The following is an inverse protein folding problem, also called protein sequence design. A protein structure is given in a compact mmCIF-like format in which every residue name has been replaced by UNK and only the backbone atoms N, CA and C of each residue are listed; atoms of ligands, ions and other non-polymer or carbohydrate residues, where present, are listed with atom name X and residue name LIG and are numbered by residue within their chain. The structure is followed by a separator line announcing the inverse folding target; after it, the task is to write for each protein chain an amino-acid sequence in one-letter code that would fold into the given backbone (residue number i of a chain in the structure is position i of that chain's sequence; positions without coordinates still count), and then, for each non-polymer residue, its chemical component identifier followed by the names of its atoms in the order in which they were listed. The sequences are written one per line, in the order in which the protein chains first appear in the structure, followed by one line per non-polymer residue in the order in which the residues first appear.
data_IF_351496428848
#
_entry.id   IF_351496428848
#
_cell.length_a   1.000
_cell.length_b   1.000
_cell.length_c   1.000
_cell.angle_alpha   90.00
_cell.angle_beta   90.00
_cell.angle_gamma   90.00
#
_symmetry.space_group_name_H-M   'P 1'
#
loop_
_entity.id
_entity.type
_entity.pdbx_description
1 polymer ?
#
# COMPACT_ATOMS: atom_id res chain seq x y z
N UNK A 1 10.08 11.78 -12.11
CA UNK A 1 10.33 12.67 -12.87
C UNK A 1 9.54 11.39 -13.97
N UNK A 2 7.92 12.31 -14.69
CA UNK A 2 7.80 11.72 -15.66
C UNK A 2 8.14 12.40 -17.36
N UNK A 3 8.48 11.40 -17.51
CA UNK A 3 8.64 11.48 -19.28
C UNK A 3 7.47 11.70 -20.21
N UNK A 4 7.25 12.73 -20.27
CA UNK A 4 6.16 13.72 -21.46
C UNK A 4 6.59 13.75 -22.00
N UNK A 5 7.30 12.90 -23.51
CA UNK A 5 7.58 13.64 -24.79
C UNK A 5 8.53 13.04 -26.01
N UNK A 6 9.13 12.36 -25.46
CA UNK A 6 9.90 12.11 -26.01
C UNK A 6 9.68 10.76 -27.38
N UNK A 7 7.89 10.11 -26.83
CA UNK A 7 7.63 9.05 -28.16
C UNK A 7 6.27 9.44 -28.66
N UNK A 8 5.47 10.70 -28.08
CA UNK A 8 4.05 10.71 -28.42
C UNK A 8 2.89 10.28 -27.81
N UNK A 9 3.27 9.20 -26.89
CA UNK A 9 2.52 8.01 -26.73
C UNK A 9 1.79 8.81 -25.52
N UNK A 10 1.42 10.10 -24.84
CA UNK A 10 0.65 10.38 -24.12
C UNK A 10 1.39 9.98 -22.62
N UNK A 11 0.53 10.17 -21.40
CA UNK A 11 0.90 9.62 -20.09
C UNK A 11 1.20 8.01 -19.73
N UNK A 12 2.49 7.73 -19.74
CA UNK A 12 2.88 6.53 -19.27
C UNK A 12 2.90 6.32 -18.07
N UNK A 13 2.10 4.97 -17.66
CA UNK A 13 2.43 4.81 -15.98
C UNK A 13 3.51 4.02 -16.02
N UNK A 14 4.82 3.97 -15.28
CA UNK A 14 6.14 3.41 -15.44
C UNK A 14 5.54 2.16 -14.87
N UNK A 15 4.83 2.06 -13.91
CA UNK A 15 4.59 0.81 -13.09
C UNK A 15 2.93 0.05 -13.33
N UNK A 16 2.97 0.30 -14.33
CA UNK A 16 1.53 -0.60 -15.45
C UNK A 16 1.91 -2.23 -15.02
N UNK A 17 3.19 -2.57 -15.39
CA UNK A 17 3.65 -4.14 -15.95
C UNK A 17 3.97 -4.35 -14.42
N UNK A 18 3.92 -3.92 -13.00
CA UNK A 18 4.43 -4.54 -12.00
C UNK A 18 2.87 -4.69 -11.26
N UNK A 19 1.82 -4.47 -11.46
CA UNK A 19 0.51 -4.01 -10.98
C UNK A 19 0.43 -5.98 -11.29
N UNK A 20 -0.55 -6.42 -9.82
CA UNK A 20 -1.00 -7.53 -9.66
C UNK A 20 -2.19 -7.90 -11.11
N UNK A 21 -2.99 -7.26 -11.11
CA UNK A 21 -3.94 -7.64 -11.86
C UNK A 21 -3.98 -6.01 -13.15
N UNK A 22 -3.54 -6.82 -14.66
CA UNK A 22 -3.81 -5.48 -15.27
C UNK A 22 -5.56 -5.32 -15.52
N UNK A 23 -5.65 -4.28 -15.67
CA UNK A 23 -7.35 -3.15 -15.87
C UNK A 23 -7.27 -3.94 -17.63
N UNK A 24 -8.32 -5.24 -17.71
CA UNK A 24 -8.19 -5.54 -19.31
C UNK A 24 -9.32 -4.33 -19.48
N UNK A 25 -8.35 -4.11 -20.61
CA UNK A 25 -9.00 -2.97 -21.84
C UNK A 25 -9.92 -3.64 -22.56
N UNK A 26 -11.29 -3.75 -22.17
CA UNK A 26 -12.41 -4.42 -23.06
C UNK A 26 -12.45 -3.45 -24.19
N UNK A 27 -11.79 -4.13 -25.56
CA UNK A 27 -11.91 -3.64 -26.52
C UNK A 27 -13.19 -4.39 -27.54
N UNK A 28 -14.19 -3.61 -27.46
CA UNK A 28 -15.37 -3.99 -27.70
C UNK A 28 -14.90 -5.05 -29.39
N UNK A 29 -15.27 -6.21 -28.91
CA UNK A 29 -14.93 -7.49 -29.44
C UNK A 29 -16.45 -7.02 -30.68
N UNK A 30 -16.19 -6.77 -31.79
CA UNK A 30 -17.41 -6.54 -32.78
C UNK A 30 -17.49 -5.25 -33.68
N UNK A 31 -16.27 -4.59 -33.70
CA UNK A 31 -15.84 -3.43 -34.43
C UNK A 31 -15.47 -4.16 -35.60
N UNK A 32 -15.15 -3.90 -37.45
CA UNK A 32 -14.59 -4.46 -38.05
C UNK A 32 -13.24 -3.43 -38.40
N UNK A 33 -12.39 -4.07 -38.43
CA UNK A 33 -10.91 -3.60 -38.57
C UNK A 33 -11.08 -2.51 -39.98
N UNK A 34 -10.85 -0.88 -39.78
CA UNK A 34 -10.97 -0.29 -40.40
C UNK A 34 -9.59 -0.51 -40.81
N UNK A 35 -10.09 -0.49 -42.54
CA UNK A 35 -9.32 -0.64 -43.58
C UNK A 35 -7.69 0.17 -43.12
N UNK A 36 -6.80 0.08 -44.15
CA UNK A 36 -5.77 0.59 -43.42
C UNK A 36 -5.21 1.92 -44.30
N UNK A 37 -5.81 2.78 -43.68
CA UNK A 37 -6.05 4.61 -43.83
C UNK A 37 -5.61 5.25 -42.64
N UNK A 38 -4.37 5.58 -42.27
CA UNK A 38 -3.41 6.27 -41.43
C UNK A 38 -3.93 5.98 -39.91
N UNK A 39 -2.93 4.76 -39.55
CA UNK A 39 -2.58 4.61 -38.22
C UNK A 39 -2.03 5.56 -37.36
N UNK A 40 -2.94 6.50 -36.94
CA UNK A 40 -2.74 7.15 -35.43
C UNK A 40 -3.27 5.91 -34.44
N UNK A 41 -2.27 6.14 -34.05
CA UNK A 41 -2.35 5.58 -32.36
C UNK A 41 -3.04 5.86 -32.00
N UNK A 42 -4.52 5.31 -31.76
CA UNK A 42 -5.25 6.24 -30.76
C UNK A 42 -5.11 6.06 -29.10
N UNK A 43 -4.07 6.89 -28.99
CA UNK A 43 -3.57 7.08 -27.90
C UNK A 43 -4.76 6.39 -26.63
N UNK A 44 -4.21 5.61 -25.66
CA UNK A 44 -4.98 5.07 -25.19
C UNK A 44 -6.12 6.03 -24.27
N UNK A 45 -7.22 6.27 -24.03
CA UNK A 45 -8.18 7.72 -24.05
C UNK A 45 -7.24 8.01 -22.53
N UNK A 46 -6.96 9.57 -23.00
CA UNK A 46 -6.09 10.48 -21.55
C UNK A 46 -7.17 10.81 -21.05
N UNK A 47 -7.76 10.16 -19.85
CA UNK A 47 -8.88 10.14 -19.07
C UNK A 47 -9.02 9.18 -17.80
N UNK A 48 -9.99 9.28 -16.83
CA UNK A 48 -9.94 8.44 -15.62
C UNK A 48 -10.93 7.29 -15.44
N UNK A 49 -10.29 6.34 -17.02
CA UNK A 49 -11.25 5.53 -17.56
C UNK A 49 -10.59 3.98 -16.94
N UNK A 50 -9.61 4.46 -15.55
CA UNK A 50 -9.77 3.47 -14.39
C UNK A 50 -10.45 3.80 -13.16
N UNK A 51 -11.42 4.63 -12.88
CA UNK A 51 -12.33 4.66 -11.68
C UNK A 51 -11.49 3.25 -10.67
N UNK A 52 -10.42 3.04 -10.47
CA UNK A 52 -9.78 2.55 -9.79
C UNK A 52 -11.04 2.58 -8.06
N UNK A 53 -11.65 1.55 -7.55
CA UNK A 53 -12.60 1.66 -6.80
C UNK A 53 -11.92 2.68 -5.51
N UNK A 54 -11.21 3.05 -4.97
CA UNK A 54 -10.22 4.15 -4.41
C UNK A 54 -10.87 5.31 -3.75
N UNK A 55 -10.90 5.29 -2.39
CA UNK A 55 -11.88 6.20 -1.90
C UNK A 55 -11.64 7.29 -2.32
N UNK A 56 -10.51 8.14 -3.26
CA UNK A 56 -9.98 9.35 -3.52
C UNK A 56 -10.25 9.99 -4.74
N UNK A 57 -10.52 8.89 -5.95
CA UNK A 57 -11.16 8.87 -7.29
C UNK A 57 -10.25 10.01 -8.11
N UNK A 58 -8.96 9.66 -7.74
CA UNK A 58 -7.93 10.37 -8.82
C UNK A 58 -7.69 11.76 -8.18
N UNK A 59 -8.39 12.66 -6.89
CA UNK A 59 -7.81 13.54 -6.61
C UNK A 59 -7.34 13.79 -5.73
N UNK A 60 -5.86 14.28 -5.33
CA UNK A 60 -4.76 14.81 -4.67
C UNK A 60 -5.28 15.21 -3.41
N UNK A 61 -5.99 16.31 -3.13
CA UNK A 61 -6.27 16.45 -1.74
C UNK A 61 -7.23 15.37 -0.94
N UNK A 62 -8.40 14.72 -1.86
CA UNK A 62 -8.72 13.63 -1.36
C UNK A 62 -8.01 12.71 -1.10
N UNK A 63 -6.77 12.18 -1.67
CA UNK A 63 -5.86 11.27 -1.54
C UNK A 63 -5.39 12.31 0.08
N UNK A 64 -5.05 12.76 0.51
CA UNK A 64 -4.47 13.27 1.95
C UNK A 64 -5.31 13.38 2.47
N UNK A 65 -6.39 13.38 2.55
CA UNK A 65 -7.67 13.55 3.37
C UNK A 65 -7.73 12.01 3.91
N UNK A 66 -7.78 10.99 2.92
CA UNK A 66 -7.76 9.34 3.16
C UNK A 66 -6.31 9.20 4.15
N UNK A 67 -5.31 9.51 3.63
CA UNK A 67 -4.37 9.16 4.33
C UNK A 67 -3.99 9.66 5.61
N UNK A 68 -4.41 11.29 6.20
CA UNK A 68 -4.80 11.44 7.38
C UNK A 68 -5.92 10.49 8.33
N UNK A 69 -6.99 10.60 7.49
CA UNK A 69 -7.81 9.45 8.17
C UNK A 69 -7.57 8.11 8.58
N UNK A 70 -6.57 7.80 7.83
CA UNK A 70 -6.30 6.23 7.64
C UNK A 70 -7.09 5.28 6.69
N UNK A 71 -7.39 5.68 5.73
CA UNK A 71 -8.52 5.18 5.13
C UNK A 71 -8.10 4.52 3.80
N UNK A 72 -8.03 4.14 3.62
CA UNK A 72 -6.83 3.51 2.51
C UNK A 72 -7.04 2.36 2.89
N UNK A 73 -7.80 1.50 2.02
CA UNK A 73 -8.32 0.30 2.09
C UNK A 73 -7.36 -0.99 1.11
N UNK A 74 -6.27 -0.32 0.72
CA UNK A 74 -5.57 -1.32 -0.02
C UNK A 74 -4.25 -1.04 0.46
N UNK A 75 -2.81 -2.13 0.19
CA UNK A 75 -1.92 -1.80 0.86
C UNK A 75 -0.86 -2.11 -0.87
N UNK A 76 0.09 -1.56 -0.78
CA UNK A 76 1.13 -1.22 -1.83
C UNK A 76 0.77 -2.90 -2.23
N UNK A 77 1.37 -4.07 -1.65
CA UNK A 77 1.46 -5.59 -1.87
C UNK A 77 -0.03 -6.43 -2.54
N UNK A 78 -0.79 -5.33 -2.31
CA UNK A 78 -2.10 -6.13 -2.99
C UNK A 78 -2.23 -5.22 -4.55
N UNK A 79 -1.44 -4.47 -4.58
CA UNK A 79 -1.96 -3.76 -5.85
C UNK A 79 -0.73 -4.13 -6.73
N UNK A 80 0.89 -4.25 -6.28
CA UNK A 80 1.83 -4.32 -7.03
C UNK A 80 2.38 -5.78 -6.78
N UNK A 81 3.05 -6.51 -7.87
CA UNK A 81 3.97 -7.39 -7.99
C UNK A 81 5.11 -7.55 -6.82
N UNK A 82 5.71 -6.50 -6.60
CA UNK A 82 7.22 -6.17 -6.62
C UNK A 82 6.94 -4.67 -5.87
N UNK A 83 7.72 -4.60 -4.76
CA UNK A 83 7.82 -3.19 -4.16
C UNK A 83 8.59 -2.16 -5.08
N UNK A 84 7.67 -0.95 -5.34
CA UNK A 84 8.19 0.35 -6.08
C UNK A 84 9.31 0.99 -5.44
N UNK A 85 9.58 0.89 -4.25
CA UNK A 85 10.62 1.43 -3.62
C UNK A 85 10.75 1.19 -2.34
N UNK A 86 12.50 1.28 -2.10
CA UNK A 86 12.95 0.70 -0.68
C UNK A 86 12.06 0.93 0.43
N UNK A 87 11.56 1.81 0.90
CA UNK A 87 10.38 1.95 1.95
C UNK A 87 9.46 1.05 2.04
N UNK A 88 8.91 0.41 0.31
CA UNK A 88 7.64 -0.79 0.52
C UNK A 88 8.68 -2.30 0.27
N UNK A 89 9.76 -2.15 0.76
CA UNK A 89 10.69 -3.57 0.76
C UNK A 89 10.35 -3.76 2.44
N UNK A 90 10.04 -2.73 3.38
CA UNK A 90 10.04 -3.01 5.08
C UNK A 90 8.38 -3.54 4.69
N UNK A 91 8.57 -4.72 5.61
CA UNK A 91 6.96 -5.61 5.66
C UNK A 91 6.36 -6.00 4.27
N UNK A 92 6.90 -5.29 2.97
CA UNK A 92 6.30 -6.32 2.09
C UNK A 92 5.39 -7.87 2.22
N UNK A 93 6.32 -8.70 3.10
CA UNK A 93 5.81 -10.10 3.16
C UNK A 93 5.12 -10.15 4.00
N UNK A 94 4.65 -9.05 5.30
CA UNK A 94 4.18 -9.36 6.30
C UNK A 94 2.47 -9.66 6.09
N UNK A 95 1.60 -10.40 6.46
CA UNK A 95 0.14 -11.04 6.06
C UNK A 95 -0.52 -9.42 6.67
N UNK A 96 -1.38 -9.33 6.06
CA UNK A 96 -2.40 -8.23 6.20
C UNK A 96 -3.46 -8.89 7.01
N UNK A 97 -3.26 -10.37 7.00
CA UNK A 97 -4.61 -10.72 7.65
C UNK A 97 -4.80 -10.93 8.96
N UNK A 98 -5.24 -9.93 10.17
CA UNK A 98 -5.62 -9.60 11.32
C UNK A 98 -5.37 -11.26 12.26
N UNK A 99 -6.00 -11.94 11.40
CA UNK A 99 -6.19 -13.32 11.89
C UNK A 99 -5.51 -14.09 11.82
N UNK A 100 -4.19 -13.64 11.02
CA UNK A 100 -2.80 -14.61 10.98
C UNK A 100 -2.16 -14.40 12.23
N UNK A 101 -1.52 -15.10 12.42
CA UNK A 101 -0.31 -14.92 13.17
C UNK A 101 1.25 -14.84 12.56
N UNK A 102 1.51 -13.79 12.99
CA UNK A 102 3.10 -13.23 12.36
C UNK A 102 3.87 -14.85 12.07
N UNK A 103 4.05 -15.36 13.42
CA UNK A 103 5.18 -16.25 13.74
C UNK A 103 4.65 -17.88 12.90
N UNK A 104 3.38 -17.80 12.26
CA UNK A 104 2.78 -18.97 11.38
C UNK A 104 3.07 -18.72 9.96
N UNK A 105 3.05 -17.68 9.88
CA UNK A 105 3.44 -17.34 8.34
C UNK A 105 5.12 -17.31 8.34
N UNK A 106 6.14 -16.66 9.41
CA UNK A 106 7.39 -16.51 9.04
C UNK A 106 8.04 -17.41 10.10
N UNK A 107 7.88 -18.69 9.78
CA UNK A 107 8.97 -19.70 11.06
C UNK A 107 9.79 -19.44 11.50
N UNK A 108 10.75 -18.29 10.55
CA UNK A 108 12.03 -18.20 11.28
C UNK A 108 12.29 -17.04 12.21
N UNK A 109 10.97 -16.48 12.83
CA UNK A 109 10.82 -15.56 13.71
C UNK A 109 9.87 -16.01 14.87
N UNK A 110 10.00 -17.39 14.80
CA UNK A 110 9.32 -18.20 16.36
C UNK A 110 10.35 -18.83 16.59
N UNK A 111 10.96 -17.77 17.92
CA UNK A 111 12.12 -18.05 18.81
C UNK A 111 11.22 -17.92 20.27
N UNK A 112 11.47 -18.86 21.06
CA UNK A 112 11.08 -18.46 22.64
C UNK A 112 11.75 -16.79 23.31
N UNK A 113 10.85 -16.46 23.38
CA UNK A 113 11.35 -14.68 23.98
C UNK A 113 10.58 -15.30 25.63
N UNK A 114 11.52 -14.11 26.20
CA UNK A 114 11.26 -14.53 27.93
C UNK A 114 11.49 -12.30 28.05
N UNK A 115 9.82 -11.63 27.28
CA UNK A 115 10.01 -10.80 27.49
C UNK A 115 10.14 -10.21 29.38
N UNK A 116 10.36 -8.92 29.45
CA UNK A 116 10.39 -8.47 30.53
C UNK A 116 9.16 -8.13 31.27
N UNK A 117 8.28 -9.40 32.03
CA UNK A 117 7.41 -8.82 33.21
C UNK A 117 7.50 -7.88 33.66
N UNK A 118 6.75 -6.77 34.38
CA UNK A 118 6.75 -6.14 35.48
C UNK A 118 5.92 -6.66 36.99
N UNK A 119 6.37 -6.75 37.93
CA UNK A 119 5.89 -7.58 38.38
C UNK A 119 4.47 -6.54 39.38
N UNK A 120 3.51 -6.88 40.10
CA UNK A 120 2.60 -5.96 40.44
C UNK A 120 3.47 -5.15 41.76
N UNK A 121 4.45 -6.07 42.13
CA UNK A 121 5.11 -4.57 43.22
C UNK A 121 6.37 -3.30 42.03
N UNK A 122 6.52 -3.89 41.37
CA UNK A 122 7.21 -3.28 40.17
C UNK A 122 6.42 -1.90 39.39
N UNK A 123 5.22 -2.43 39.73
CA UNK A 123 3.69 -1.55 38.99
C UNK A 123 3.60 -0.84 40.08
N UNK A 124 3.29 -1.28 41.34
CA UNK A 124 2.84 -0.71 42.45
C UNK A 124 4.69 0.61 42.41
N UNK A 125 5.60 0.48 42.95
CA UNK A 125 6.37 0.87 42.76
C UNK A 125 6.73 1.86 42.02
N UNK A 126 6.56 2.35 40.75
CA UNK A 126 6.23 2.94 39.89
C UNK A 126 4.64 4.11 40.00
N UNK A 127 3.95 3.07 40.24
CA UNK A 127 2.79 4.36 40.84
C UNK A 127 2.73 5.29 42.36
N UNK A 128 3.42 4.71 43.08
CA UNK A 128 3.97 5.17 44.01
C UNK A 128 4.88 6.30 43.53
N UNK A 129 5.85 5.92 43.21
CA UNK A 129 6.98 7.10 42.77
C UNK A 129 6.87 8.40 41.99
N UNK A 130 5.63 7.99 41.20
CA UNK A 130 4.46 9.10 40.55
C UNK A 130 3.45 9.76 41.62
N UNK A 131 2.71 9.07 42.27
CA UNK A 131 1.77 9.62 43.17
C UNK A 131 2.44 10.36 44.78
N UNK A 132 3.79 10.01 45.19
CA UNK A 132 4.43 10.07 46.27
C UNK A 132 5.64 10.72 46.20
N UNK A 133 6.11 11.94 46.26
CA UNK A 133 7.51 12.47 46.27
C UNK A 133 8.48 11.95 47.82
N UNK A 134 7.59 11.34 48.96
CA UNK A 134 8.70 11.01 49.74
C UNK A 134 8.69 9.88 49.75
N UNK A 135 7.87 8.64 48.83
CA UNK A 135 8.06 7.27 48.72
C UNK A 135 9.69 7.12 47.97
N UNK A 136 10.15 6.13 48.77
CA UNK A 136 11.49 5.33 48.42
C UNK A 136 11.60 4.04 48.56
N UNK A 137 12.16 3.37 47.89
CA UNK A 137 11.83 1.93 47.64
C UNK A 137 13.14 0.91 48.86
N UNK A 138 13.72 1.99 49.06
CA UNK A 138 14.36 1.30 50.10
C UNK A 138 15.09 3.03 51.10
#
# INVERSE_FOLDING_TARGET
MAFFGLTFLGYQDPFRDQRLTLPKHEVPVGTPTPKLDLFYPKLPPIGPSGYDGTVHRGSHERYQEAVKRKQLQKYPNQEYRVPLTCGQDIGWWLPTDQSVKLEDTLPWMRVQRHPLLRSPMTKFADSMTVSNPLFSLF
#
